data_IF_208524339756
#
_entry.id   IF_208524339756
#
_cell.length_a   1.000
_cell.length_b   1.000
_cell.length_c   1.000
_cell.angle_alpha   90.00
_cell.angle_beta   90.00
_cell.angle_gamma   90.00
#
_symmetry.space_group_name_H-M   'P 1'
#
loop_
_entity.id
_entity.type
_entity.pdbx_description
1 polymer ?
#
# COMPACT_ATOMS: atom_id res chain seq x y z
N UNK A 1 14.67 -14.16 6.84
CA UNK A 1 13.61 -13.42 8.15
C UNK A 1 12.45 -12.64 6.86
N UNK A 2 11.66 -12.69 6.28
CA UNK A 2 10.35 -12.22 5.79
C UNK A 2 10.26 -10.76 6.18
N UNK A 3 9.96 -9.46 5.56
CA UNK A 3 9.71 -8.14 5.96
C UNK A 3 8.52 -8.34 5.43
N UNK A 4 7.31 -7.62 5.97
CA UNK A 4 6.27 -7.02 5.41
C UNK A 4 6.13 -5.82 6.04
N UNK A 5 5.46 -4.66 5.22
CA UNK A 5 4.91 -3.36 4.83
C UNK A 5 3.88 -3.17 5.21
N UNK A 6 3.07 -2.30 6.47
CA UNK A 6 1.69 -1.95 6.46
C UNK A 6 1.94 -0.92 6.66
N UNK A 7 0.71 -0.45 5.17
CA UNK A 7 0.33 0.74 5.01
C UNK A 7 -0.93 1.33 5.17
N UNK A 8 -1.12 2.85 5.28
CA UNK A 8 -2.09 3.72 5.11
C UNK A 8 -2.15 4.72 3.59
N UNK A 9 -3.76 4.04 3.10
CA UNK A 9 -3.79 5.19 1.76
C UNK A 9 -4.85 6.03 2.10
N UNK A 10 -4.64 7.34 1.65
CA UNK A 10 -5.96 8.26 1.72
C UNK A 10 -6.50 7.90 0.36
N UNK A 11 -7.89 7.89 -0.29
CA UNK A 11 -8.65 7.46 -1.69
C UNK A 11 -9.01 9.07 -1.38
N UNK A 12 -9.82 9.37 -2.48
CA UNK A 12 -10.14 10.76 -3.45
C UNK A 12 -11.15 10.83 -2.62
N UNK A 13 -11.87 9.79 -2.34
CA UNK A 13 -13.50 9.62 -1.50
C UNK A 13 -13.02 10.46 0.13
N UNK A 14 -11.83 11.17 0.75
CA UNK A 14 -11.38 10.72 1.92
C UNK A 14 -11.61 9.95 2.60
N UNK A 15 -11.41 8.54 2.72
CA UNK A 15 -11.22 7.44 2.86
C UNK A 15 -10.40 7.41 3.34
N UNK A 16 -9.61 6.18 4.72
CA UNK A 16 -8.62 5.77 4.59
C UNK A 16 -8.47 4.13 4.49
N UNK A 17 -7.72 3.76 3.47
CA UNK A 17 -7.23 2.26 2.99
C UNK A 17 -6.13 1.75 4.02
N UNK A 18 -6.12 0.70 5.05
CA UNK A 18 -4.98 0.03 5.39
C UNK A 18 -5.04 -1.18 4.47
N UNK A 19 -3.39 -1.70 4.62
CA UNK A 19 -3.48 -2.77 3.63
C UNK A 19 -1.91 -3.30 4.09
N UNK A 20 -1.65 -4.63 3.51
CA UNK A 20 -0.25 -5.01 3.92
C UNK A 20 0.66 -5.55 2.40
N UNK A 21 1.71 -5.68 2.49
CA UNK A 21 2.41 -6.37 1.51
C UNK A 21 3.75 -6.78 2.02
N UNK A 22 4.46 -7.81 1.18
CA UNK A 22 5.91 -8.56 1.60
C UNK A 22 6.76 -7.83 0.48
N UNK A 23 6.11 -6.82 -0.58
CA UNK A 23 6.64 -6.22 -1.71
C UNK A 23 6.36 -4.74 -1.96
N UNK A 24 6.98 -3.65 -1.12
CA UNK A 24 6.48 -2.27 -1.51
C UNK A 24 6.98 -1.84 -2.47
N UNK A 25 7.81 -2.16 -3.76
CA UNK A 25 7.88 -1.34 -4.76
C UNK A 25 6.52 -1.71 -5.52
N UNK A 26 6.60 -3.11 -6.29
CA UNK A 26 5.54 -3.33 -6.92
C UNK A 26 4.25 -3.09 -6.24
N UNK A 27 3.77 -2.96 -5.25
CA UNK A 27 2.55 -2.36 -4.92
C UNK A 27 2.59 -1.03 -5.13
N UNK A 28 3.38 -0.16 -4.60
CA UNK A 28 3.46 1.40 -5.48
C UNK A 28 3.22 1.51 -6.81
N UNK A 29 4.15 0.86 -7.48
CA UNK A 29 3.69 0.81 -8.72
C UNK A 29 2.17 0.70 -9.50
N UNK A 30 2.02 -0.42 -8.88
CA UNK A 30 0.48 -1.38 -9.24
C UNK A 30 -0.66 0.23 -8.60
N UNK A 31 -0.31 1.24 -7.77
CA UNK A 31 -1.03 2.04 -6.95
C UNK A 31 -0.99 3.72 -7.87
N UNK A 32 -0.01 3.78 -8.80
CA UNK A 32 0.33 4.63 -9.76
C UNK A 32 -0.55 4.58 -11.06
N UNK A 33 -0.87 3.25 -11.68
CA UNK A 33 -1.62 3.65 -12.78
C UNK A 33 -2.74 3.57 -12.71
#
# INVERSE_FOLDING_TARGET
MKIYYVYILKCSDKTYYTGFTSNLEKRLIELSE
#
